data_IF_988286075501
#
_entry.id   IF_988286075501
#
_cell.length_a   1.000
_cell.length_b   1.000
_cell.length_c   1.000
_cell.angle_alpha   90.00
_cell.angle_beta   90.00
_cell.angle_gamma   90.00
#
_symmetry.space_group_name_H-M   'P 1'
#
loop_
_entity.id
_entity.type
_entity.pdbx_description
1 polymer ?
#
# COMPACT_ATOMS: atom_id res chain seq x y z
N UNK A 1 18.93 5.65 12.36
CA UNK A 1 19.13 4.46 12.51
C UNK A 1 20.38 3.40 12.51
N UNK A 2 20.30 2.72 13.92
CA UNK A 2 21.33 1.63 13.64
C UNK A 2 21.34 0.25 12.78
N UNK A 3 22.48 -0.37 12.52
CA UNK A 3 22.50 -1.48 11.50
C UNK A 3 21.60 -2.60 11.76
N UNK A 4 21.49 -2.87 13.47
CA UNK A 4 20.60 -3.89 14.15
C UNK A 4 19.09 -3.64 13.87
N UNK A 5 18.68 -2.62 13.74
CA UNK A 5 17.16 -2.01 14.04
C UNK A 5 16.58 -1.90 12.63
N UNK A 6 17.84 -1.20 11.73
CA UNK A 6 17.89 -1.94 10.09
C UNK A 6 17.03 -3.06 9.05
N UNK A 7 17.90 -4.00 10.57
CA UNK A 7 18.05 -5.16 9.49
C UNK A 7 16.38 -5.57 9.75
N UNK A 8 15.72 -5.43 11.30
CA UNK A 8 14.88 -5.88 11.62
C UNK A 8 13.60 -4.90 11.27
N UNK A 9 13.71 -3.98 10.72
CA UNK A 9 12.80 -3.45 9.66
C UNK A 9 12.97 -3.73 8.45
N UNK A 10 13.90 -4.27 7.65
CA UNK A 10 13.69 -4.95 6.65
C UNK A 10 12.67 -6.58 6.65
N UNK A 11 13.22 -7.29 7.59
CA UNK A 11 12.68 -8.26 7.96
C UNK A 11 10.87 -8.29 8.12
N UNK A 12 10.69 -6.80 9.16
CA UNK A 12 9.45 -6.89 9.38
C UNK A 12 8.70 -6.26 7.95
N UNK A 13 8.95 -5.69 7.24
CA UNK A 13 8.73 -4.81 6.03
C UNK A 13 8.55 -5.76 4.66
N UNK A 14 9.34 -7.55 5.05
CA UNK A 14 8.99 -8.21 4.19
C UNK A 14 7.68 -9.19 4.43
N UNK A 15 8.06 -9.15 5.88
CA UNK A 15 6.86 -10.13 6.35
C UNK A 15 5.32 -9.52 6.34
N UNK A 16 5.31 -8.20 5.80
CA UNK A 16 4.45 -6.95 6.18
C UNK A 16 4.09 -6.51 3.86
N UNK A 17 4.73 -7.49 3.02
CA UNK A 17 4.46 -7.21 1.77
C UNK A 17 5.10 -5.85 1.39
N UNK A 18 6.20 -5.16 2.23
CA UNK A 18 6.44 -3.55 1.91
C UNK A 18 5.64 -2.64 2.58
N UNK A 19 4.43 -3.32 2.97
CA UNK A 19 3.25 -1.84 4.19
C UNK A 19 3.60 -1.47 4.97
N UNK A 20 3.24 -0.45 5.52
CA UNK A 20 3.07 0.45 6.33
C UNK A 20 2.37 -0.36 7.66
N UNK A 21 2.81 -0.66 8.33
CA UNK A 21 1.89 -1.33 9.84
C UNK A 21 0.77 -0.58 9.73
N UNK A 22 0.55 0.57 9.78
CA UNK A 22 -0.67 1.47 10.39
C UNK A 22 -1.64 1.72 9.10
N UNK A 23 -1.13 2.34 8.04
CA UNK A 23 -2.08 3.06 7.07
C UNK A 23 -1.91 2.10 5.81
N UNK A 24 -1.56 0.64 5.81
CA UNK A 24 -1.02 -0.44 4.67
C UNK A 24 -0.58 0.31 3.17
N UNK A 25 -0.13 1.59 3.26
CA UNK A 25 0.34 1.94 2.16
C UNK A 25 1.89 1.60 1.98
N UNK A 26 2.13 1.48 0.60
CA UNK A 26 3.44 0.97 -0.02
C UNK A 26 4.09 1.78 0.76
N UNK A 27 5.88 1.14 1.19
CA UNK A 27 6.91 1.72 1.90
C UNK A 27 8.32 1.38 0.50
N UNK A 28 9.17 2.47 1.31
CA UNK A 28 9.79 1.81 0.37
C UNK A 28 11.86 2.30 1.28
N UNK A 29 13.00 1.85 0.91
CA UNK A 29 14.31 1.92 1.82
C UNK A 29 14.88 2.28 0.43
N UNK A 30 15.89 1.61 -0.11
CA UNK A 30 16.98 2.31 -0.43
C UNK A 30 16.61 3.08 -2.39
N UNK A 31 15.58 2.12 -2.86
CA UNK A 31 15.17 2.70 -4.51
C UNK A 31 13.78 3.74 -4.54
N UNK A 32 14.19 4.91 -4.06
CA UNK A 32 13.32 5.94 -3.79
C UNK A 32 12.83 6.64 -5.62
N UNK A 33 13.77 6.49 -6.39
CA UNK A 33 13.28 6.62 -7.48
C UNK A 33 12.31 5.63 -8.33
N UNK A 34 12.75 4.08 -8.54
CA UNK A 34 11.63 3.18 -8.64
C UNK A 34 10.47 3.35 -8.11
N UNK A 35 10.77 3.35 -6.89
CA UNK A 35 8.89 4.01 -5.89
C UNK A 35 8.52 4.94 -6.48
N UNK A 36 8.85 5.85 -6.71
CA UNK A 36 8.76 7.20 -7.28
C UNK A 36 7.41 6.75 -8.98
N UNK A 37 8.60 6.38 -9.46
CA UNK A 37 7.63 6.09 -10.89
C UNK A 37 6.87 4.90 -10.94
N UNK A 38 7.03 4.11 -10.60
CA UNK A 38 5.76 2.91 -9.84
C UNK A 38 4.57 3.68 -9.55
N UNK A 39 4.64 4.40 -8.75
CA UNK A 39 3.66 5.01 -7.81
C UNK A 39 2.98 6.70 -8.64
N UNK A 40 4.00 7.18 -9.42
CA UNK A 40 3.70 8.50 -9.86
C UNK A 40 3.50 9.66 -8.80
N UNK A 41 4.78 9.39 -7.72
CA UNK A 41 4.63 10.52 -6.66
C UNK A 41 5.62 11.16 -6.79
N UNK A 42 5.11 12.36 -6.01
CA UNK A 42 6.50 13.64 -5.83
C UNK A 42 7.69 13.26 -4.73
N UNK A 43 7.91 14.32 -4.41
CA UNK A 43 9.50 13.94 -3.38
C UNK A 43 8.99 14.32 -1.97
N UNK A 44 7.69 15.17 -1.90
CA UNK A 44 6.85 15.65 -0.67
C UNK A 44 6.41 14.03 0.00
N UNK A 45 5.12 13.11 -0.84
CA UNK A 45 4.65 12.02 -0.25
C UNK A 45 5.82 11.07 -0.40
N UNK A 46 6.78 11.22 -1.10
CA UNK A 46 7.94 10.10 -1.10
C UNK A 46 8.44 9.74 -0.14
N UNK A 47 9.04 11.10 0.69
CA UNK A 47 9.64 11.44 1.91
C UNK A 47 8.91 10.61 2.88
N UNK A 48 7.51 10.70 3.34
CA UNK A 48 6.36 10.35 3.91
C UNK A 48 6.34 8.99 4.10
N UNK A 49 6.57 8.09 2.80
CA UNK A 49 6.42 6.82 2.52
C UNK A 49 7.31 6.09 2.88
N UNK A 50 8.90 6.71 3.10
CA UNK A 50 10.11 6.04 3.94
C UNK A 50 10.02 4.73 5.00
N UNK A 51 10.31 3.52 4.63
CA UNK A 51 10.30 2.73 6.00
C UNK A 51 11.18 3.26 7.06
N UNK A 52 10.73 2.94 8.36
CA UNK A 52 11.20 3.12 9.23
C UNK A 52 10.83 2.10 10.42
N UNK A 53 11.94 2.12 11.12
CA UNK A 53 11.62 0.47 12.53
C UNK A 53 10.48 1.29 13.23
N UNK A 54 9.40 0.99 13.81
CA UNK A 54 9.05 1.21 14.57
C UNK A 54 8.89 0.01 15.97
N UNK A 55 8.99 0.79 17.51
CA UNK A 55 8.47 0.12 18.32
C UNK A 55 6.94 -0.47 18.77
N UNK A 56 6.80 -1.35 19.03
CA UNK A 56 5.87 -1.88 19.38
C UNK A 56 5.22 -1.12 20.45
N UNK A 57 5.77 -1.77 21.67
CA UNK A 57 6.52 -1.02 23.43
C UNK A 57 8.09 -0.20 23.15
N UNK A 58 7.47 0.83 23.84
CA UNK A 58 8.58 1.97 23.43
C UNK A 58 10.07 1.40 24.28
N UNK A 59 11.16 2.14 23.98
CA UNK A 59 11.99 1.49 24.16
C UNK A 59 12.23 2.26 26.32
N UNK A 60 11.71 3.39 26.58
CA UNK A 60 11.52 4.12 27.44
C UNK A 60 10.70 2.64 28.83
N UNK A 61 9.85 1.98 28.06
CA UNK A 61 8.62 0.93 28.35
C UNK A 61 9.10 -0.18 28.63
N UNK A 62 10.56 -0.57 28.44
CA UNK A 62 11.36 -1.84 28.41
C UNK A 62 11.12 -2.60 27.24
N UNK A 63 10.77 -2.10 25.62
CA UNK A 63 10.23 -2.28 24.70
C UNK A 63 12.21 -2.91 24.07
N UNK A 64 12.37 -4.29 23.89
CA UNK A 64 13.76 -4.48 22.98
C UNK A 64 13.74 -4.36 21.82
N UNK A 65 15.17 -4.43 21.19
CA UNK A 65 15.26 -4.61 19.57
C UNK A 65 14.84 -6.28 18.96
N UNK A 66 13.24 -6.56 19.16
CA UNK A 66 13.22 -8.12 18.53
C UNK A 66 12.75 -7.62 17.47
N UNK A 67 12.93 -9.18 16.25
CA UNK A 67 11.19 -9.14 15.46
C UNK A 67 10.11 -8.95 15.68
N UNK A 68 9.76 -9.45 17.12
CA UNK A 68 8.03 -9.46 17.54
C UNK A 68 7.42 -8.13 17.94
N UNK A 69 8.96 -6.99 18.42
CA UNK A 69 8.46 -5.85 18.80
C UNK A 69 8.76 -4.73 17.53
N UNK A 70 9.23 -5.22 16.61
CA UNK A 70 9.56 -3.95 15.55
C UNK A 70 8.65 -4.45 14.30
N UNK A 71 8.23 -3.46 13.82
CA UNK A 71 7.14 -3.02 12.51
C UNK A 71 7.45 -2.47 11.99
N UNK A 72 7.28 -2.09 10.25
CA UNK A 72 7.81 -1.77 9.14
C UNK A 72 7.01 -0.48 9.23
N UNK A 73 7.23 0.48 9.41
CA UNK A 73 6.00 1.98 9.40
C UNK A 73 6.34 2.95 8.70
N UNK A 74 5.77 3.68 7.93
CA UNK A 74 6.09 4.71 7.09
C UNK A 74 6.39 6.17 8.41
N UNK A 75 7.77 6.90 7.55
CA UNK A 75 8.17 7.65 8.48
C UNK A 75 7.34 9.11 8.96
N UNK A 76 5.54 9.00 8.25
CA UNK A 76 4.50 9.59 8.64
C UNK A 76 3.68 9.41 9.99
N UNK A 77 3.72 7.29 9.84
CA UNK A 77 2.81 7.47 10.74
C UNK A 77 3.65 7.18 11.81
N UNK A 78 5.02 6.78 12.04
CA UNK A 78 6.09 6.26 12.85
C UNK A 78 6.22 7.79 13.94
N UNK A 79 6.24 9.02 12.85
CA UNK A 79 6.48 9.96 13.55
C UNK A 79 4.95 10.69 14.62
N UNK A 80 4.22 10.60 13.97
CA UNK A 80 2.98 11.02 13.80
C UNK A 80 2.59 10.41 15.54
N UNK A 81 2.79 8.80 15.74
CA UNK A 81 2.68 8.07 16.79
C UNK A 81 3.71 8.59 17.84
N UNK A 82 5.04 9.31 17.71
CA UNK A 82 5.43 9.34 18.60
C UNK A 82 5.29 10.86 19.05
N UNK A 83 4.61 11.39 18.51
CA UNK A 83 3.83 13.04 18.81
C UNK A 83 2.91 13.30 19.74
N UNK A 84 2.07 12.22 19.62
CA UNK A 84 0.81 11.86 20.29
C UNK A 84 1.42 12.29 21.90
N UNK A 85 0.91 13.21 23.04
CA UNK A 85 0.86 13.28 24.08
C UNK A 85 0.50 11.99 25.16
N UNK A 86 -0.68 11.08 24.48
CA UNK A 86 -1.07 10.36 25.49
C UNK A 86 -0.64 8.66 24.08
N UNK A 87 0.00 7.89 24.62
CA UNK A 87 0.33 6.99 23.90
C UNK A 87 -0.74 5.73 23.49
N UNK A 88 -1.04 6.13 22.38
CA UNK A 88 -2.36 5.28 21.84
C UNK A 88 -1.38 3.23 21.84
N UNK A 89 -1.93 2.27 22.04
CA UNK A 89 -1.46 0.95 21.80
C UNK A 89 -1.32 0.80 20.14
N UNK A 90 -0.06 0.22 19.89
CA UNK A 90 -0.44 0.18 18.37
C UNK A 90 -1.70 -0.17 17.83
N UNK A 91 -2.74 -1.20 17.94
CA UNK A 91 -3.90 -1.89 17.34
C UNK A 91 -5.05 -0.58 17.54
N UNK A 92 -5.25 0.14 18.56
CA UNK A 92 -5.92 1.58 18.88
C UNK A 92 -5.21 2.76 17.81
N UNK A 93 -3.73 2.81 17.79
CA UNK A 93 -3.40 3.70 16.54
C UNK A 93 -3.71 3.08 15.44
N UNK A 94 -3.29 1.97 15.07
CA UNK A 94 -4.47 1.61 13.46
C UNK A 94 -5.12 1.73 13.21
N UNK A 95 -6.20 1.51 14.27
CA UNK A 95 -7.79 1.86 13.82
C UNK A 95 -7.32 3.27 13.19
N UNK A 96 -7.59 4.10 14.39
CA UNK A 96 -7.72 5.63 14.22
C UNK A 96 -6.80 6.21 12.84
N UNK A 97 -5.58 5.66 12.31
CA UNK A 97 -5.04 5.53 11.25
C UNK A 97 -5.82 5.46 10.10
N UNK A 98 -6.49 4.04 10.01
CA UNK A 98 -7.71 3.45 9.08
C UNK A 98 -8.71 4.32 9.01
N UNK A 99 -9.09 4.64 9.78
CA UNK A 99 -10.49 5.85 10.22
C UNK A 99 -9.63 6.52 9.61
N UNK A 100 -8.99 7.91 9.55
CA UNK A 100 -8.94 8.80 9.38
C UNK A 100 -8.26 9.22 7.51
N UNK A 101 -7.82 7.63 7.25
CA UNK A 101 -7.54 7.47 5.82
C UNK A 101 -8.31 7.41 4.97
N UNK A 102 -9.60 6.52 5.46
CA UNK A 102 -10.60 5.86 4.40
C UNK A 102 -11.55 7.51 4.81
N UNK A 103 -11.45 8.69 5.41
CA UNK A 103 -12.07 10.08 5.12
C UNK A 103 -11.03 11.01 4.55
N UNK A 104 -9.79 9.87 3.97
CA UNK A 104 -9.12 11.37 3.42
C UNK A 104 -8.28 12.12 4.00
N UNK A 105 -8.36 12.29 5.07
CA UNK A 105 -7.95 12.89 6.69
C UNK A 105 -6.37 12.24 7.32
N UNK A 106 -5.60 11.50 6.87
CA UNK A 106 -4.21 11.15 7.24
C UNK A 106 -3.18 11.75 6.07
N UNK A 107 -3.00 11.76 5.15
CA UNK A 107 -2.16 11.69 4.35
C UNK A 107 -2.77 12.76 3.47
N UNK A 108 -1.84 13.71 3.28
CA UNK A 108 -2.54 14.55 2.05
C UNK A 108 -2.25 14.40 0.45
N UNK A 109 -2.14 13.34 0.47
CA UNK A 109 -2.26 12.39 -0.71
C UNK A 109 -2.87 11.39 -0.95
N UNK A 110 -3.23 11.04 -2.21
CA UNK A 110 -4.02 9.65 -2.50
C UNK A 110 -3.39 8.82 -2.43
N UNK A 111 -4.04 7.39 -2.24
CA UNK A 111 -3.26 6.29 -1.58
C UNK A 111 -2.77 6.14 -3.35
N UNK A 112 -1.53 5.82 -2.90
CA UNK A 112 -0.61 5.46 -4.25
C UNK A 112 -0.68 3.81 -4.87
N UNK A 113 -1.55 3.01 -3.86
CA UNK A 113 -2.02 1.92 -4.80
C UNK A 113 -3.26 1.93 -5.92
N UNK A 114 -3.93 3.26 -5.59
CA UNK A 114 -5.16 3.55 -6.67
C UNK A 114 -4.27 3.94 -7.89
N UNK A 115 -2.96 5.05 -8.01
CA UNK A 115 -2.48 5.30 -9.14
C UNK A 115 -1.98 4.48 -10.03
N UNK A 116 -1.37 3.04 -9.47
CA UNK A 116 -0.96 2.03 -10.63
C UNK A 116 -1.69 1.38 -11.12
N UNK A 117 -3.32 0.90 -10.05
CA UNK A 117 -4.27 0.10 -10.77
C UNK A 117 -5.11 0.83 -12.43
N UNK A 118 -4.90 2.29 -12.31
CA UNK A 118 -5.56 3.38 -13.72
C UNK A 118 -5.18 3.09 -14.65
N UNK A 119 -3.91 1.60 -14.86
CA UNK A 119 -3.33 1.81 -16.30
C UNK A 119 -3.76 0.46 -16.74
N UNK A 120 -4.75 -0.57 -16.32
CA UNK A 120 -5.35 -2.00 -16.55
C UNK A 120 -6.28 -1.87 -17.29
N UNK A 121 -7.32 -0.51 -17.51
CA UNK A 121 -8.45 -0.95 -18.16
C UNK A 121 -8.67 0.06 -19.15
N UNK A 122 -8.07 0.01 -20.47
CA UNK A 122 -8.13 0.30 -21.68
C UNK A 122 -7.98 -0.30 -22.99
N UNK A 123 -8.77 -1.38 -23.22
CA UNK A 123 -8.55 -2.48 -24.53
C UNK A 123 -10.07 -3.40 -24.23
N UNK A 124 -10.89 -2.29 -24.90
CA UNK A 124 -12.31 -2.69 -25.34
C UNK A 124 -11.48 -3.90 -26.30
N UNK A 125 -11.71 -5.53 -26.79
CA UNK A 125 -11.70 -5.69 -28.64
C UNK A 125 -13.19 -5.03 -28.91
N UNK A 126 -12.55 -4.58 -30.02
CA UNK A 126 -14.11 -4.22 -30.75
C UNK A 126 -14.60 -5.79 -31.45
N UNK A 127 -15.60 -6.09 -30.92
CA UNK A 127 -16.12 -7.73 -31.93
C UNK A 127 -16.33 -6.85 -32.90
N UNK A 128 -15.70 -7.27 -34.17
CA UNK A 128 -16.47 -7.20 -35.56
C UNK A 128 -17.34 -8.11 -35.49
N UNK A 129 -18.62 -8.09 -35.84
CA UNK A 129 -19.62 -8.96 -36.42
C UNK A 129 -19.61 -8.71 -37.89
N UNK A 130 -18.89 -9.25 -38.84
CA UNK A 130 -19.43 -9.94 -39.85
C UNK A 130 -20.60 -10.50 -39.67
N UNK A 131 -21.62 -10.29 -41.08
CA UNK A 131 -22.58 -10.88 -41.04
C UNK A 131 -22.36 -11.69 -42.19
N UNK A 132 -21.90 -13.14 -41.84
CA UNK A 132 -22.04 -14.29 -42.62
C UNK A 132 -23.64 -14.47 -42.81
N UNK A 133 -23.44 -14.35 -44.25
CA UNK A 133 -25.02 -15.02 -45.19
C UNK A 133 -24.31 -16.45 -44.93
N UNK A 134 -25.94 -17.02 -45.22
CA UNK A 134 -25.98 -18.81 -45.60
C UNK A 134 -27.57 -18.71 -46.45
N UNK A 135 -27.57 -18.98 -47.72
CA UNK A 135 -28.67 -19.37 -48.48
C UNK A 135 -28.88 -20.83 -48.49
N UNK A 136 -30.40 -21.52 -49.24
CA UNK A 136 -30.31 -22.58 -49.30
C UNK A 136 -30.38 -23.85 -48.63
N UNK A 137 -31.40 -24.60 -48.83
CA UNK A 137 -32.81 -25.12 -49.45
C UNK A 137 -33.02 -25.74 -48.52
N UNK A 138 -34.48 -26.63 -48.50
CA UNK A 138 -35.87 -27.19 -48.95
C UNK A 138 -35.75 -28.76 -48.36
N UNK A 139 -36.78 -28.78 -48.71
CA UNK A 139 -38.10 -29.77 -48.14
C UNK A 139 -38.23 -30.48 -46.80
N UNK A 140 -39.24 -30.84 -46.19
CA UNK A 140 -40.37 -31.88 -46.52
C UNK A 140 -41.63 -31.91 -46.13
N UNK A 141 -42.68 -32.58 -46.94
CA UNK A 141 -43.86 -32.38 -46.20
C UNK A 141 -45.17 -31.70 -46.22
N UNK A 142 -46.06 -32.36 -47.68
CA UNK A 142 -47.46 -32.77 -47.25
C UNK A 142 -47.75 -33.38 -48.31
N UNK A 143 -48.29 -34.41 -48.03
CA UNK A 143 -49.45 -35.19 -48.68
C UNK A 143 -49.49 -35.85 -50.02
#
# INVERSE_FOLDING_TARGET
MCKKTKKLMIIAANAQKWRCYYCDYPIWDKDHEEFAKTYALKDGPLRLLRATAEHLIARCDGGADTQDNIVAACDHCNKTRHKAKVPLSPLEFRAKVRRRLAKGRWHSFRNPQITVARKKSQHTPRIDHSPASNHRDAHDNKR
#
